data_IF_930773473461
#
_entry.id   IF_930773473461
#
_cell.length_a   1.000
_cell.length_b   1.000
_cell.length_c   1.000
_cell.angle_alpha   90.00
_cell.angle_beta   90.00
_cell.angle_gamma   90.00
#
_symmetry.space_group_name_H-M   'P 1'
#
loop_
_entity.id
_entity.type
_entity.pdbx_description
1 polymer ?
#
# COMPACT_ATOMS: atom_id res chain seq x y z
N UNK A 1 -5.20 11.30 -24.35
CA UNK A 1 -3.99 11.81 -23.01
C UNK A 1 -2.61 11.46 -23.73
N UNK A 2 -2.04 10.71 -23.52
CA UNK A 2 -0.35 10.27 -23.40
C UNK A 2 0.22 10.95 -25.23
N UNK A 3 -0.43 11.20 -25.93
CA UNK A 3 -0.06 11.65 -27.50
C UNK A 3 -0.13 13.31 -27.27
N UNK A 4 -0.23 14.03 -26.16
CA UNK A 4 -0.33 15.17 -25.77
C UNK A 4 1.44 15.28 -25.55
N UNK A 5 1.86 17.03 -25.98
CA UNK A 5 3.37 17.49 -25.47
C UNK A 5 2.99 17.33 -24.04
N UNK A 6 4.47 17.39 -23.41
CA UNK A 6 4.70 17.52 -21.99
C UNK A 6 3.88 18.37 -21.36
N UNK A 7 4.32 19.49 -22.07
CA UNK A 7 3.85 21.39 -21.71
C UNK A 7 2.76 21.00 -20.98
N UNK A 8 1.44 20.14 -22.31
CA UNK A 8 0.12 19.78 -22.05
C UNK A 8 -0.33 18.69 -20.51
N UNK A 9 0.51 18.01 -20.74
CA UNK A 9 0.86 17.35 -19.37
C UNK A 9 1.00 18.08 -18.18
N UNK A 10 1.67 18.53 -18.00
CA UNK A 10 1.74 19.57 -16.71
C UNK A 10 0.70 20.60 -15.98
N UNK A 11 0.27 21.19 -17.38
CA UNK A 11 -1.34 21.91 -17.21
C UNK A 11 -2.45 21.34 -16.82
N UNK A 12 -2.22 20.29 -17.05
CA UNK A 12 -3.37 19.24 -17.20
C UNK A 12 -3.19 19.02 -15.34
N UNK A 13 -2.42 18.36 -15.65
CA UNK A 13 -2.10 18.25 -13.54
C UNK A 13 -2.38 18.83 -12.59
N UNK A 14 -1.62 20.68 -13.13
CA UNK A 14 -1.88 21.73 -12.55
C UNK A 14 -3.05 21.84 -12.54
N UNK A 15 -4.02 21.29 -13.29
CA UNK A 15 -5.34 22.05 -12.98
C UNK A 15 -6.59 21.19 -12.39
N UNK A 16 -5.81 19.96 -12.13
CA UNK A 16 -6.62 18.87 -11.29
C UNK A 16 -6.16 19.53 -9.68
N UNK A 17 -7.28 19.51 -9.22
CA UNK A 17 -7.06 20.10 -7.58
C UNK A 17 -7.60 18.88 -6.62
N UNK A 18 -8.40 18.01 -6.96
CA UNK A 18 -8.37 16.91 -6.07
C UNK A 18 -7.23 15.72 -5.80
N UNK A 19 -6.83 15.77 -4.64
CA UNK A 19 -5.43 15.08 -4.65
C UNK A 19 -5.95 13.19 -5.13
N UNK A 20 -7.09 13.19 -4.80
CA UNK A 20 -7.76 11.74 -5.65
C UNK A 20 -7.78 11.66 -6.97
N UNK A 21 -8.02 12.57 -7.64
CA UNK A 21 -7.42 12.74 -9.08
C UNK A 21 -5.84 12.54 -9.70
N UNK A 22 -5.11 13.26 -9.21
CA UNK A 22 -3.64 13.30 -9.34
C UNK A 22 -3.34 11.74 -8.67
N UNK A 23 -4.02 11.14 -7.33
CA UNK A 23 -3.27 9.94 -7.19
C UNK A 23 -4.07 8.72 -8.10
N UNK A 24 -5.50 9.16 -8.77
CA UNK A 24 -5.81 7.67 -9.80
C UNK A 24 -4.95 7.57 -11.20
N UNK A 25 -4.56 9.51 -11.66
CA UNK A 25 -3.71 9.49 -12.96
C UNK A 25 -2.53 8.98 -13.19
N UNK A 26 -2.01 8.84 -11.92
CA UNK A 26 -0.56 8.22 -11.13
C UNK A 26 -0.56 6.56 -11.31
N UNK A 27 -1.67 6.30 -10.53
CA UNK A 27 -1.97 5.00 -10.92
C UNK A 27 -2.35 4.15 -12.35
N UNK A 28 -3.09 4.79 -13.21
CA UNK A 28 -3.25 4.81 -14.14
C UNK A 28 -2.06 4.39 -15.17
N UNK A 29 -1.15 4.76 -14.72
CA UNK A 29 -0.13 4.84 -16.11
C UNK A 29 1.51 5.26 -15.12
N UNK A 30 2.42 4.53 -16.16
CA UNK A 30 3.75 4.47 -15.39
C UNK A 30 4.17 5.50 -15.72
N UNK A 31 4.05 6.41 -17.20
CA UNK A 31 4.50 7.91 -17.43
C UNK A 31 4.23 8.92 -16.41
N UNK A 32 2.75 9.05 -16.30
CA UNK A 32 2.31 9.79 -14.92
C UNK A 32 2.68 9.68 -13.93
N UNK A 33 2.37 8.40 -13.52
CA UNK A 33 3.61 8.11 -11.94
C UNK A 33 5.42 8.73 -12.14
N UNK A 34 5.51 9.17 -13.21
CA UNK A 34 6.82 9.50 -12.76
C UNK A 34 7.00 11.11 -13.05
N UNK A 35 5.80 11.89 -13.71
CA UNK A 35 6.12 12.85 -14.06
C UNK A 35 5.00 13.93 -12.67
N UNK A 36 4.20 13.03 -11.89
CA UNK A 36 3.24 13.94 -10.72
C UNK A 36 4.29 14.27 -9.76
N UNK A 37 4.59 14.83 -9.29
CA UNK A 37 5.15 15.26 -7.98
C UNK A 37 4.27 14.30 -7.20
N UNK A 38 5.43 13.51 -6.18
CA UNK A 38 5.29 12.62 -5.03
C UNK A 38 3.98 13.31 -4.27
N UNK A 39 2.82 13.44 -4.01
CA UNK A 39 1.99 13.64 -2.93
C UNK A 39 2.74 13.02 -1.53
N UNK A 40 2.42 13.70 -0.70
CA UNK A 40 3.62 13.59 0.72
C UNK A 40 2.63 12.59 1.20
N UNK A 41 2.78 11.88 2.74
CA UNK A 41 2.33 10.49 3.35
C UNK A 41 1.02 11.33 3.66
N UNK A 42 1.03 12.25 4.44
CA UNK A 42 -0.45 12.78 4.95
C UNK A 42 -1.17 13.02 4.11
N UNK A 43 -0.57 13.14 3.26
CA UNK A 43 -1.57 13.83 1.51
C UNK A 43 -2.56 12.71 1.49
N UNK A 44 -1.58 11.38 1.41
CA UNK A 44 -2.07 10.25 1.42
C UNK A 44 -3.50 9.61 2.33
N UNK A 45 -2.56 9.89 3.42
CA UNK A 45 -3.39 10.06 5.05
C UNK A 45 -5.05 10.24 4.59
N UNK A 46 -4.71 11.60 4.46
CA UNK A 46 -6.00 12.44 4.29
C UNK A 46 -7.11 12.43 3.40
N UNK A 47 -6.65 11.82 1.78
CA UNK A 47 -7.53 11.28 1.26
C UNK A 47 -7.56 9.88 1.47
N UNK A 48 -6.94 8.80 2.17
CA UNK A 48 -7.62 7.68 2.10
C UNK A 48 -9.19 7.91 3.28
N UNK A 49 -9.29 9.21 3.77
CA UNK A 49 -10.31 9.47 4.67
C UNK A 49 -11.99 9.92 3.79
N UNK A 50 -11.48 9.85 2.28
CA UNK A 50 -12.56 10.10 1.48
C UNK A 50 -13.39 8.95 1.13
N UNK A 51 -14.00 9.04 0.32
CA UNK A 51 -15.37 8.11 0.05
C UNK A 51 -14.63 7.23 -1.26
N UNK A 52 -14.07 7.94 -2.30
CA UNK A 52 -13.07 6.66 -3.23
C UNK A 52 -12.05 5.82 -2.36
N UNK A 53 -11.63 6.04 -1.44
CA UNK A 53 -10.45 5.34 -0.62
C UNK A 53 -11.50 4.25 0.23
N UNK A 54 -12.64 4.30 0.52
CA UNK A 54 -13.48 4.06 1.61
C UNK A 54 -14.46 2.68 0.64
N UNK A 55 -14.67 3.65 -0.20
CA UNK A 55 -15.54 2.39 -1.20
C UNK A 55 -14.84 0.75 -1.86
N UNK A 56 -13.17 1.84 -2.17
CA UNK A 56 -12.35 0.78 -2.43
C UNK A 56 -11.52 0.29 -1.80
N UNK A 57 -11.76 -0.02 -0.61
CA UNK A 57 -11.09 -0.56 0.44
C UNK A 57 -9.35 -0.54 0.56
N UNK A 58 -9.46 0.89 0.02
CA UNK A 58 -8.03 1.44 -0.03
C UNK A 58 -7.27 2.17 1.37
N UNK A 59 -5.92 1.89 1.38
CA UNK A 59 -5.24 2.07 2.47
C UNK A 59 -3.51 2.84 2.10
N UNK A 60 -3.00 3.41 2.48
CA UNK A 60 -1.80 4.32 2.35
C UNK A 60 -0.93 3.33 3.21
N UNK A 61 0.30 2.93 2.32
CA UNK A 61 1.70 2.19 3.05
C UNK A 61 2.57 3.12 3.48
N UNK A 62 3.09 3.49 4.31
CA UNK A 62 4.06 4.50 4.52
C UNK A 62 5.51 4.33 3.38
N UNK A 63 6.07 3.00 2.81
CA UNK A 63 7.18 2.70 1.81
C UNK A 63 6.95 2.92 0.43
N UNK A 64 5.56 2.49 0.08
CA UNK A 64 5.22 2.54 -1.29
C UNK A 64 4.76 4.06 -1.66
N UNK A 65 4.76 5.12 -0.82
CA UNK A 65 4.19 6.08 -0.35
C UNK A 65 2.65 5.90 -1.71
N UNK A 66 1.89 5.15 -1.19
CA UNK A 66 0.62 5.26 -2.73
C UNK A 66 -0.21 4.25 -1.98
N UNK A 67 -1.74 4.17 -2.32
CA UNK A 67 -2.55 3.46 -2.00
C UNK A 67 -2.33 1.91 -2.01
N UNK A 68 -2.66 1.30 -1.44
CA UNK A 68 -2.87 -0.39 -1.56
C UNK A 68 -4.46 -0.83 -1.18
N UNK A 69 -4.76 -2.12 -1.73
CA UNK A 69 -5.90 -2.71 -1.50
C UNK A 69 -5.70 -3.39 0.18
N UNK A 70 -6.98 -3.37 0.41
CA UNK A 70 -6.41 -3.98 1.97
C UNK A 70 -6.19 -5.02 2.05
N UNK A 71 -6.47 -6.29 1.41
CA UNK A 71 -5.73 -7.58 0.93
C UNK A 71 -4.17 -7.35 0.88
N UNK A 72 -3.52 -6.16 0.91
CA UNK A 72 -2.00 -6.30 0.86
C UNK A 72 -1.82 -5.84 2.44
N UNK A 73 -2.19 -5.67 3.22
CA UNK A 73 -2.53 -5.06 4.87
C UNK A 73 -2.65 -6.43 5.77
N UNK A 74 -1.36 -6.70 6.22
CA UNK A 74 -1.89 -7.52 7.70
C UNK A 74 -2.79 -6.75 8.52
N UNK A 75 -3.86 -7.92 9.24
CA UNK A 75 -5.02 -7.21 10.12
C UNK A 75 -4.63 -6.40 11.73
N UNK A 76 -3.55 -6.89 11.83
CA UNK A 76 -3.08 -5.70 12.59
C UNK A 76 -2.22 -4.38 12.13
N UNK A 77 -2.18 -3.89 10.74
CA UNK A 77 -2.13 -2.68 10.24
C UNK A 77 -3.26 -1.68 9.95
N UNK A 78 -4.41 -2.66 10.08
CA UNK A 78 -5.92 -2.10 9.56
C UNK A 78 -6.44 -1.89 10.52
N UNK A 79 -6.66 -2.32 11.95
CA UNK A 79 -7.10 -2.63 13.17
C UNK A 79 -6.24 -1.70 14.11
N UNK A 80 -7.35 -1.57 15.23
CA UNK A 80 -6.69 -0.45 17.13
C UNK A 80 -6.07 0.99 16.29
N UNK A 81 -4.42 1.11 16.90
CA UNK A 81 -4.53 2.50 16.82
C UNK A 81 -3.87 2.65 15.38
N UNK A 82 -3.81 1.58 14.19
CA UNK A 82 -3.24 1.58 12.87
C UNK A 82 -4.71 1.89 11.86
N UNK A 83 -6.23 1.73 12.46
CA UNK A 83 -7.34 1.61 11.58
C UNK A 83 -7.00 2.75 10.87
N UNK A 84 -8.35 3.42 9.40
CA UNK A 84 -7.70 4.45 9.31
C UNK A 84 -7.83 5.66 9.79
N UNK A 85 -8.86 6.23 11.11
CA UNK A 85 -9.01 6.95 11.94
C UNK A 85 -7.69 7.23 12.95
N UNK A 86 -6.97 6.10 12.89
CA UNK A 86 -5.89 5.63 14.13
C UNK A 86 -5.17 6.40 14.27
N UNK A 87 -4.21 7.13 15.42
CA UNK A 87 -3.44 7.55 15.43
C UNK A 87 -1.88 7.38 15.37
N UNK A 88 -2.03 6.12 15.08
CA UNK A 88 -0.32 5.18 14.32
C UNK A 88 -0.99 4.87 12.92
N UNK A 89 -2.18 5.88 12.23
CA UNK A 89 -1.97 5.32 10.81
C UNK A 89 -1.12 5.69 9.82
N UNK A 90 -0.32 6.49 9.98
CA UNK A 90 0.79 6.55 9.10
C UNK A 90 2.17 5.84 9.47
N UNK A 91 1.99 4.85 10.67
CA UNK A 91 2.20 3.67 10.52
C UNK A 91 2.93 2.64 9.87
N UNK A 92 1.27 2.59 9.16
CA UNK A 92 0.88 1.33 8.52
C UNK A 92 2.19 1.16 6.78
N UNK A 93 2.47 -0.04 6.65
CA UNK A 93 3.07 -0.82 5.84
C UNK A 93 2.55 -2.00 5.29
N UNK A 94 2.46 -2.21 3.84
CA UNK A 94 1.34 -3.17 3.08
C UNK A 94 2.60 -4.79 3.09
N UNK A 95 2.20 -5.74 3.25
CA UNK A 95 3.05 -6.76 3.21
C UNK A 95 4.24 -7.18 2.28
N UNK A 96 4.35 -6.71 1.06
CA UNK A 96 5.23 -6.38 0.06
C UNK A 96 6.17 -5.75 0.61
N UNK A 97 6.15 -4.53 1.39
CA UNK A 97 7.34 -3.66 2.25
C UNK A 97 7.42 -4.11 3.27
N UNK A 98 6.54 -4.81 4.18
CA UNK A 98 7.15 -5.37 5.11
C UNK A 98 8.09 -6.91 5.07
N UNK A 99 7.92 -7.33 4.05
CA UNK A 99 9.16 -8.57 3.75
C UNK A 99 10.04 -7.69 3.00
N UNK A 100 10.11 -7.13 1.91
CA UNK A 100 11.22 -6.53 1.41
C UNK A 100 12.16 -5.30 2.44
N UNK A 101 11.91 -4.92 3.55
CA UNK A 101 12.27 -3.90 4.71
C UNK A 101 12.65 -5.10 5.70
N UNK A 102 12.25 -6.52 5.59
CA UNK A 102 12.55 -7.01 6.98
C UNK A 102 12.17 -6.59 8.10
N UNK A 103 11.00 -5.98 8.16
CA UNK A 103 10.42 -5.53 8.86
C UNK A 103 9.16 -6.91 9.83
N UNK A 104 9.11 -7.77 8.89
CA UNK A 104 8.61 -9.47 9.30
C UNK A 104 9.99 -9.90 9.71
N UNK A 105 10.34 -10.21 10.68
CA UNK A 105 11.12 -11.60 10.69
C UNK A 105 11.16 -12.88 10.13
N UNK A 106 11.89 -13.19 9.73
CA UNK A 106 11.91 -15.02 8.67
C UNK A 106 10.75 -15.76 10.10
N UNK A 107 10.22 -16.41 9.46
CA UNK A 107 9.13 -16.86 10.72
C UNK A 107 7.88 -16.25 11.02
N UNK A 108 7.73 -15.04 10.99
CA UNK A 108 6.63 -14.46 11.38
C UNK A 108 4.99 -14.96 10.43
N UNK A 109 4.44 -14.92 11.88
CA UNK A 109 2.91 -15.15 10.75
C UNK A 109 2.43 -14.21 10.93
N UNK A 110 1.66 -13.89 9.71
CA UNK A 110 0.96 -12.82 9.16
C UNK A 110 -0.58 -13.35 9.10
N UNK A 111 -1.69 -12.60 9.75
CA UNK A 111 -3.27 -12.70 9.50
C UNK A 111 -3.22 -11.63 8.14
N UNK A 112 -3.77 -12.18 7.33
CA UNK A 112 -4.76 -10.86 6.29
C UNK A 112 -6.55 -11.32 5.83
N UNK A 113 -7.17 -10.59 6.54
CA UNK A 113 -8.77 -11.67 6.38
C UNK A 113 -8.94 -12.60 7.41
N UNK A 114 -8.41 -12.61 8.91
CA UNK A 114 -8.22 -13.93 9.16
C UNK A 114 -7.27 -14.82 9.02
N UNK A 115 -7.37 -15.03 7.52
CA UNK A 115 -6.51 -16.19 6.93
C UNK A 115 -4.84 -16.00 6.98
N UNK A 116 -4.33 -16.94 7.66
CA UNK A 116 -2.62 -17.47 8.22
C UNK A 116 -2.04 -17.22 6.92
N UNK A 117 -1.01 -16.60 6.82
CA UNK A 117 0.40 -16.49 6.03
C UNK A 117 1.62 -16.39 7.05
N UNK A 118 2.61 -16.56 6.45
CA UNK A 118 3.86 -16.72 6.73
C UNK A 118 5.77 -16.29 6.33
N UNK A 119 5.74 -15.83 6.54
CA UNK A 119 7.42 -15.42 6.03
C UNK A 119 8.18 -16.74 6.26
N UNK A 120 8.69 -17.64 5.27
CA UNK A 120 9.35 -18.56 5.93
C UNK A 120 10.81 -18.20 6.36
N UNK A 121 10.48 -18.91 7.53
CA UNK A 121 12.26 -18.90 7.98
C UNK A 121 13.56 -19.44 7.36
N UNK A 122 13.00 -20.34 6.63
CA UNK A 122 14.17 -21.38 5.80
C UNK A 122 13.96 -20.39 4.46
N UNK A 123 13.20 -20.27 3.50
CA UNK A 123 13.38 -19.44 2.34
C UNK A 123 13.32 -18.04 1.86
N UNK A 124 12.45 -17.46 3.38
CA UNK A 124 12.06 -16.16 3.17
C UNK A 124 10.80 -15.88 2.36
N UNK A 125 10.39 -17.11 1.58
CA UNK A 125 9.01 -16.70 1.24
C UNK A 125 7.95 -16.48 1.89
N UNK A 126 7.19 -15.41 1.33
CA UNK A 126 5.71 -15.06 1.74
C UNK A 126 4.64 -15.57 1.34
N UNK A 127 4.04 -16.68 2.06
CA UNK A 127 3.14 -17.48 1.76
C UNK A 127 1.87 -17.72 2.68
N UNK A 128 0.78 -18.32 2.07
CA UNK A 128 -0.23 -18.79 2.59
C UNK A 128 -0.08 -20.95 2.76
N UNK A 129 1.17 -21.14 1.95
CA UNK A 129 0.87 -22.50 2.55
C UNK A 129 1.90 -22.34 3.71
N UNK A 130 1.24 -22.34 5.09
CA UNK A 130 1.71 -22.29 5.82
C UNK A 130 2.14 -23.89 6.37
N UNK A 131 3.19 -24.35 7.14
CA UNK A 131 4.48 -25.72 7.69
C UNK A 131 4.26 -25.54 9.12
N UNK A 132 5.23 -26.03 9.52
CA UNK A 132 5.30 -26.50 10.59
C UNK A 132 6.23 -24.92 11.26
N UNK A 133 6.14 -24.86 12.58
CA UNK A 133 6.94 -23.78 13.39
C UNK A 133 7.43 -22.62 12.61
N UNK A 134 6.81 -22.25 11.44
CA UNK A 134 6.77 -20.77 10.75
C UNK A 134 7.89 -21.38 9.45
N UNK A 135 7.82 -22.23 9.16
CA UNK A 135 8.15 -22.96 7.76
C UNK A 135 7.14 -22.78 6.71
N UNK A 136 7.26 -22.74 5.77
CA UNK A 136 6.57 -22.74 4.78
C UNK A 136 5.99 -24.71 4.50
N UNK A 137 4.94 -24.61 3.91
CA UNK A 137 4.43 -26.75 3.88
C UNK A 137 5.77 -27.03 2.61
N UNK A 138 6.41 -26.02 1.38
CA UNK A 138 7.50 -26.78 1.09
C UNK A 138 9.13 -26.70 1.31
N UNK A 139 8.90 -26.71 2.50
CA UNK A 139 10.35 -26.67 3.12
C UNK A 139 10.46 -27.07 4.39
#
# INVERSE_FOLDING_TARGET
>A
LLRLPMELHRDIIDYIKALEDKVCLRLACRYFMSIIKHPAQEDFLIAETRAFAIENNLYTCKYCGNFRHLLKFADNMRKGKRARHGVDANTRFCVNCGVAHHLYTPGTEVTILGQLYVVCRLCGTFTDQVGAKGACSSC
#
